data_IF_311169059920
#
_entry.id   IF_311169059920
#
_cell.length_a   1.000
_cell.length_b   1.000
_cell.length_c   1.000
_cell.angle_alpha   90.00
_cell.angle_beta   90.00
_cell.angle_gamma   90.00
#
_symmetry.space_group_name_H-M   'P 1'
#
loop_
_entity.id
_entity.type
_entity.pdbx_description
1 polymer ?
#
# COMPACT_ATOMS: atom_id res chain seq x y z
N UNK A 1 -2.80 25.59 52.19
CA UNK A 1 -2.91 27.54 51.23
C UNK A 1 -1.49 26.52 50.84
N UNK A 2 -0.83 26.74 49.51
CA UNK A 2 0.56 26.90 48.90
C UNK A 2 -0.11 27.22 47.83
N UNK A 3 0.93 28.74 47.17
CA UNK A 3 0.68 29.39 46.26
C UNK A 3 1.33 29.07 44.99
N UNK A 4 0.30 29.79 44.09
CA UNK A 4 0.31 29.44 42.63
C UNK A 4 1.88 30.39 42.03
N UNK A 5 2.16 29.93 40.89
CA UNK A 5 2.62 30.73 39.84
C UNK A 5 2.43 30.54 38.47
N UNK A 6 1.39 31.03 37.73
CA UNK A 6 1.14 31.18 36.65
C UNK A 6 2.35 32.00 35.38
N UNK A 7 3.03 31.48 35.21
CA UNK A 7 3.52 32.16 34.22
C UNK A 7 2.75 32.34 32.33
N UNK A 8 2.92 33.40 32.75
CA UNK A 8 1.63 34.09 31.56
C UNK A 8 2.80 34.42 30.49
N UNK A 9 3.12 33.94 29.39
CA UNK A 9 4.74 34.61 28.37
C UNK A 9 3.80 34.49 27.32
N UNK A 10 3.37 35.89 27.28
CA UNK A 10 3.04 36.66 25.62
C UNK A 10 3.71 36.47 24.61
N UNK A 11 3.07 36.45 23.36
CA UNK A 11 3.10 36.73 21.93
C UNK A 11 4.68 36.72 21.24
N UNK A 12 4.22 36.07 20.16
CA UNK A 12 4.47 36.63 18.96
C UNK A 12 4.12 36.23 17.57
N UNK A 13 2.76 36.26 17.30
CA UNK A 13 2.18 35.86 16.10
C UNK A 13 2.89 36.84 14.77
N UNK A 14 4.19 36.12 14.15
CA UNK A 14 4.49 36.59 12.98
C UNK A 14 3.79 36.04 11.62
N UNK A 15 2.64 36.86 11.22
CA UNK A 15 2.12 36.97 10.42
C UNK A 15 3.20 37.27 8.98
N UNK A 16 3.91 36.00 8.53
CA UNK A 16 4.11 36.29 7.33
C UNK A 16 3.58 36.17 6.29
N UNK A 17 2.74 37.04 5.42
CA UNK A 17 2.03 36.52 4.37
C UNK A 17 3.10 36.43 2.70
N UNK A 18 3.18 35.54 2.53
CA UNK A 18 3.56 35.00 0.94
C UNK A 18 2.30 34.52 -0.07
N UNK A 19 2.38 35.61 -0.43
CA UNK A 19 1.87 36.01 -1.55
C UNK A 19 2.68 35.33 -3.19
N UNK A 20 2.96 33.79 -3.11
CA UNK A 20 3.61 33.57 -3.98
C UNK A 20 2.61 32.51 -4.80
N UNK A 21 2.06 32.70 -5.91
CA UNK A 21 0.95 32.40 -6.90
C UNK A 21 2.19 31.96 -7.40
N UNK A 22 2.75 30.73 -7.75
CA UNK A 22 3.22 30.02 -8.60
C UNK A 22 1.77 29.10 -9.48
N UNK A 23 1.37 29.64 -10.30
CA UNK A 23 0.41 29.01 -11.44
C UNK A 23 1.68 28.35 -12.01
N UNK A 24 1.41 26.63 -11.66
CA UNK A 24 2.06 25.58 -11.99
C UNK A 24 1.20 25.10 -13.31
N UNK A 25 1.76 26.03 -14.29
CA UNK A 25 0.82 25.53 -15.68
C UNK A 25 1.25 24.21 -16.10
N UNK A 26 0.04 23.28 -15.80
CA UNK A 26 0.11 22.18 -16.45
C UNK A 26 -0.09 22.46 -18.08
N UNK A 27 1.51 22.34 -18.72
CA UNK A 27 1.28 22.26 -19.82
C UNK A 27 0.81 21.09 -20.88
N UNK A 28 -0.42 21.39 -21.10
CA UNK A 28 -0.88 20.54 -22.10
C UNK A 28 -0.23 20.26 -22.94
N UNK A 29 1.17 19.60 -23.57
CA UNK A 29 1.02 18.81 -24.81
C UNK A 29 0.11 18.31 -25.24
N UNK A 30 -0.27 19.56 -26.24
CA UNK A 30 -1.45 18.89 -27.05
C UNK A 30 -0.57 18.29 -28.06
N UNK A 31 -0.20 16.32 -28.02
CA UNK A 31 0.83 16.38 -29.22
C UNK A 31 -0.04 15.80 -30.51
N UNK A 32 -0.43 16.70 -31.40
CA UNK A 32 -1.11 16.49 -32.76
C UNK A 32 -0.24 15.39 -33.62
N UNK A 33 -0.73 14.31 -33.29
CA UNK A 33 -0.57 12.83 -33.93
C UNK A 33 -0.21 12.85 -35.20
N UNK A 34 0.45 13.17 -36.08
CA UNK A 34 0.81 12.43 -37.51
C UNK A 34 0.34 11.42 -37.83
N UNK A 35 -0.41 11.20 -38.97
CA UNK A 35 -1.32 10.38 -39.47
C UNK A 35 -0.24 9.47 -39.81
N UNK A 36 -0.59 7.90 -39.55
CA UNK A 36 0.20 7.24 -39.84
C UNK A 36 -1.05 6.72 -40.77
N UNK A 37 -0.87 5.90 -41.99
CA UNK A 37 -2.27 5.32 -42.98
C UNK A 37 -2.99 4.00 -42.63
N UNK A 38 -4.30 4.31 -43.45
CA UNK A 38 -4.84 2.96 -43.36
C UNK A 38 -4.16 2.05 -44.96
N UNK A 39 -3.96 1.10 -44.26
CA UNK A 39 -3.45 -0.05 -45.35
C UNK A 39 -2.76 -1.13 -44.22
N UNK A 40 -3.57 -2.24 -44.04
CA UNK A 40 -4.02 -3.28 -45.39
C UNK A 40 -3.00 -4.52 -45.40
N UNK A 41 -3.87 -5.43 -44.99
CA UNK A 41 -3.78 -7.06 -45.37
C UNK A 41 -4.15 -7.81 -44.01
N UNK A 42 -5.96 -8.48 -44.51
CA UNK A 42 -5.99 -9.81 -43.78
C UNK A 42 -4.84 -10.94 -44.06
N UNK A 43 -4.33 -11.74 -43.00
CA UNK A 43 -3.50 -13.05 -42.85
C UNK A 43 -4.78 -14.24 -43.02
N UNK A 44 -4.37 -15.06 -43.36
CA UNK A 44 -5.22 -16.14 -43.57
C UNK A 44 -5.66 -17.54 -42.65
N UNK A 45 -6.78 -17.51 -42.72
CA UNK A 45 -8.04 -18.88 -42.22
C UNK A 45 -6.75 -20.21 -41.88
N UNK A 46 -5.87 -20.70 -41.15
CA UNK A 46 -5.36 -21.61 -41.48
C UNK A 46 -5.51 -22.92 -40.07
N UNK A 47 -6.20 -23.50 -40.68
CA UNK A 47 -6.42 -24.69 -40.05
C UNK A 47 -7.16 -25.24 -38.74
N UNK A 48 -7.73 -26.11 -38.61
CA UNK A 48 -8.28 -26.78 -37.45
C UNK A 48 -6.94 -28.00 -37.31
N UNK A 49 -6.71 -28.30 -36.55
CA UNK A 49 -6.10 -29.14 -35.63
C UNK A 49 -6.28 -29.86 -34.14
N UNK A 50 -6.35 -31.11 -34.55
CA UNK A 50 -7.33 -32.44 -33.96
C UNK A 50 -6.76 -32.74 -32.58
N UNK A 51 -7.92 -33.13 -31.91
CA UNK A 51 -8.01 -34.21 -31.10
C UNK A 51 -6.84 -34.40 -30.37
N UNK A 52 -6.59 -34.94 -29.00
CA UNK A 52 -6.17 -35.82 -27.81
C UNK A 52 -6.46 -35.87 -26.82
N UNK A 53 -7.78 -36.54 -26.68
CA UNK A 53 -7.83 -37.23 -25.08
C UNK A 53 -6.54 -37.81 -24.63
N UNK A 54 -6.05 -36.97 -23.81
CA UNK A 54 -5.58 -37.56 -22.54
C UNK A 54 -6.24 -37.85 -21.75
N UNK A 55 -6.58 -39.11 -21.78
CA UNK A 55 -7.13 -39.84 -19.97
C UNK A 55 -5.75 -39.97 -19.37
N UNK A 56 -5.52 -39.09 -18.27
CA UNK A 56 -4.48 -39.25 -17.50
C UNK A 56 -5.10 -39.92 -16.09
N UNK A 57 -4.72 -40.84 -15.73
CA UNK A 57 -5.69 -41.53 -14.91
C UNK A 57 -4.52 -40.94 -13.43
N UNK A 58 -4.89 -39.87 -13.17
CA UNK A 58 -4.17 -39.44 -11.83
C UNK A 58 -5.12 -40.23 -10.42
N UNK A 59 -4.58 -41.14 -10.07
CA UNK A 59 -5.30 -41.93 -9.31
C UNK A 59 -4.76 -40.74 -7.57
N UNK A 60 -6.31 -40.70 -7.59
CA UNK A 60 -6.65 -39.67 -5.93
C UNK A 60 -6.26 -40.08 -5.00
N UNK A 61 -5.08 -40.85 -4.37
CA UNK A 61 -5.03 -40.81 -3.58
C UNK A 61 -5.57 -39.57 -2.28
N UNK A 62 -6.82 -40.29 -1.63
CA UNK A 62 -7.46 -39.84 -0.34
C UNK A 62 -6.67 -38.60 0.03
N UNK A 63 -7.13 -37.64 -0.33
CA UNK A 63 -6.56 -36.54 0.73
C UNK A 63 -7.16 -36.63 1.96
N UNK A 64 -5.75 -37.42 2.77
CA UNK A 64 -6.72 -37.46 4.36
C UNK A 64 -7.27 -35.80 4.76
N UNK A 65 -8.67 -36.18 4.73
CA UNK A 65 -8.88 -35.03 5.96
C UNK A 65 -8.38 -34.93 6.91
N UNK A 66 -7.59 -33.88 6.86
CA UNK A 66 -6.76 -33.39 7.97
C UNK A 66 -7.54 -33.65 9.79
N UNK A 67 -7.69 -34.28 10.48
CA UNK A 67 -8.05 -34.31 11.82
C UNK A 67 -7.79 -32.84 12.24
N UNK A 68 -9.57 -32.44 12.78
CA UNK A 68 -9.69 -31.18 13.71
C UNK A 68 -8.35 -30.83 14.44
N UNK A 69 -7.42 -30.03 14.20
CA UNK A 69 -6.46 -29.93 15.21
C UNK A 69 -7.22 -29.42 16.25
N UNK A 70 -7.55 -29.77 16.83
CA UNK A 70 -7.71 -29.68 18.21
C UNK A 70 -7.24 -28.94 19.56
N UNK A 71 -5.87 -29.03 19.03
CA UNK A 71 -5.11 -28.49 19.72
C UNK A 71 -4.54 -27.17 18.84
N UNK A 72 -5.01 -25.56 19.94
CA UNK A 72 -4.58 -24.35 19.46
C UNK A 72 -3.18 -24.31 19.40
N UNK A 73 -2.45 -24.57 18.62
CA UNK A 73 -1.13 -24.61 18.34
C UNK A 73 -0.84 -23.62 19.69
N UNK A 74 0.39 -23.38 20.50
CA UNK A 74 0.66 -21.91 21.54
C UNK A 74 0.94 -20.81 20.35
N UNK A 75 0.55 -19.53 20.88
CA UNK A 75 0.60 -18.47 20.18
C UNK A 75 2.23 -18.22 20.03
N UNK A 76 2.48 -17.52 18.49
CA UNK A 76 3.87 -17.27 18.13
C UNK A 76 4.15 -16.13 19.73
N UNK A 77 5.12 -15.68 20.06
CA UNK A 77 5.70 -15.02 21.15
C UNK A 77 5.60 -14.16 19.89
N UNK A 78 5.58 -13.44 19.29
CA UNK A 78 5.78 -12.37 18.35
C UNK A 78 4.40 -11.71 18.52
N UNK A 79 3.06 -11.91 19.02
CA UNK A 79 1.69 -12.04 18.84
C UNK A 79 1.54 -11.55 19.77
N UNK A 80 1.10 -10.43 19.90
CA UNK A 80 -0.18 -10.17 21.42
C UNK A 80 -1.09 -11.54 22.13
N UNK A 81 -2.23 -11.71 20.56
CA UNK A 81 -2.56 -12.69 20.65
C UNK A 81 -3.00 -13.36 19.39
N UNK A 82 -3.26 -14.94 19.40
CA UNK A 82 -4.03 -15.46 18.11
C UNK A 82 -5.20 -16.09 18.23
N UNK A 83 -6.18 -16.43 16.94
CA UNK A 83 -7.05 -16.78 16.71
C UNK A 83 -7.29 -17.47 15.45
N UNK A 84 -7.71 -18.96 15.41
CA UNK A 84 -7.68 -19.25 13.75
C UNK A 84 -6.73 -19.05 12.78
N UNK A 85 -5.38 -19.16 12.94
CA UNK A 85 -4.38 -18.42 12.32
C UNK A 85 -4.55 -17.05 11.92
N UNK A 86 -4.67 -16.18 12.76
CA UNK A 86 -4.75 -14.79 12.89
C UNK A 86 -3.95 -14.70 13.94
N UNK A 87 -2.41 -13.72 13.90
CA UNK A 87 -1.72 -13.38 14.67
C UNK A 87 -2.10 -11.80 15.00
N UNK A 88 -2.38 -11.09 16.11
CA UNK A 88 -2.56 -9.74 16.12
C UNK A 88 -1.87 -8.81 17.01
N UNK A 89 -0.87 -8.12 16.87
CA UNK A 89 -0.04 -7.69 17.34
C UNK A 89 -0.56 -6.24 17.45
N UNK A 90 -0.63 -5.87 18.84
CA UNK A 90 -1.03 -4.35 19.11
C UNK A 90 -0.17 -3.72 19.87
N UNK A 91 0.11 -2.06 19.34
CA UNK A 91 0.94 -1.58 19.33
C UNK A 91 0.19 -0.24 20.00
N UNK A 92 0.74 -0.16 20.80
CA UNK A 92 -0.13 1.31 22.11
C UNK A 92 0.66 2.34 22.40
N UNK A 93 2.25 2.22 22.29
CA UNK A 93 2.63 2.83 22.65
C UNK A 93 4.02 3.31 21.40
N UNK A 94 4.81 4.33 21.92
CA UNK A 94 5.42 4.62 20.52
C UNK A 94 6.91 3.85 20.59
N UNK A 95 7.14 2.77 21.29
CA UNK A 95 8.44 2.02 21.58
C UNK A 95 7.90 0.47 21.24
N UNK A 96 6.91 0.05 20.47
CA UNK A 96 6.98 -1.11 19.72
C UNK A 96 7.98 -1.15 19.08
N UNK A 97 8.77 -1.97 19.61
CA UNK A 97 9.89 -2.75 18.73
C UNK A 97 9.64 -3.33 17.20
N UNK A 98 10.78 -3.99 16.53
CA UNK A 98 10.91 -4.13 15.15
C UNK A 98 10.24 -4.92 15.22
N UNK A 99 8.82 -5.78 14.11
CA UNK A 99 8.07 -6.95 14.21
C UNK A 99 7.81 -7.58 12.88
N UNK A 100 8.15 -8.50 12.70
CA UNK A 100 7.90 -9.72 11.94
C UNK A 100 6.66 -10.65 12.26
N UNK A 101 5.88 -10.83 10.85
CA UNK A 101 4.92 -11.67 11.25
C UNK A 101 5.62 -13.05 10.75
N UNK A 102 4.85 -14.16 12.01
CA UNK A 102 4.73 -16.05 11.56
C UNK A 102 4.70 -16.24 10.06
N UNK A 103 5.64 -17.08 9.48
CA UNK A 103 5.26 -17.65 8.49
C UNK A 103 3.57 -18.35 7.90
N UNK A 104 3.14 -18.41 7.64
CA UNK A 104 1.83 -18.89 6.89
C UNK A 104 0.78 -18.15 7.94
N UNK A 105 1.09 -17.33 8.46
CA UNK A 105 -0.06 -16.80 9.11
C UNK A 105 -0.91 -15.22 8.66
N UNK A 106 -1.95 -15.30 9.10
CA UNK A 106 -2.43 -13.78 8.98
C UNK A 106 -2.01 -12.79 9.67
N UNK A 107 -1.92 -11.85 9.40
CA UNK A 107 -0.90 -10.76 10.48
C UNK A 107 -2.10 -9.83 10.56
N UNK A 108 -1.80 -9.05 11.64
CA UNK A 108 -2.90 -7.73 12.10
C UNK A 108 -2.01 -7.19 13.02
N UNK A 109 -1.67 -5.57 12.11
CA UNK A 109 -0.93 -4.75 13.24
C UNK A 109 -2.24 -3.95 13.41
N UNK A 110 -1.90 -3.43 14.54
CA UNK A 110 -2.69 -1.99 15.35
C UNK A 110 -1.59 -0.91 15.76
N UNK A 111 -1.50 0.00 15.26
CA UNK A 111 -0.71 1.01 15.61
C UNK A 111 -1.94 2.22 15.76
N UNK A 112 -2.04 2.00 17.59
CA UNK A 112 -3.18 2.62 17.80
C UNK A 112 -2.72 3.73 18.78
N UNK A 113 -1.49 3.78 19.18
CA UNK A 113 -0.73 4.84 19.99
C UNK A 113 0.22 5.54 18.73
N UNK A 114 0.55 7.23 19.52
CA UNK A 114 1.20 7.99 18.73
C UNK A 114 2.34 7.53 18.24
N UNK A 115 3.07 8.02 17.17
CA UNK A 115 4.47 7.65 16.88
C UNK A 115 4.23 5.90 17.13
N UNK A 116 3.45 5.10 17.68
CA UNK A 116 3.49 3.89 17.36
C UNK A 116 4.05 3.00 16.13
N UNK A 117 4.49 1.98 16.36
CA UNK A 117 5.49 1.81 15.08
C UNK A 117 5.47 2.44 13.82
N UNK A 118 6.78 3.05 14.89
CA UNK A 118 8.09 3.79 14.21
C UNK A 118 9.53 2.86 13.97
N UNK A 119 8.75 2.00 14.10
CA UNK A 119 10.66 0.41 13.95
C UNK A 119 9.92 -0.13 12.64
N UNK A 120 10.53 -0.60 12.08
CA UNK A 120 9.98 -1.48 10.72
C UNK A 120 8.86 -2.91 11.19
N UNK A 121 8.45 -2.75 10.40
CA UNK A 121 7.43 -3.70 10.58
C UNK A 121 7.50 -5.03 8.98
N UNK A 122 7.83 -6.08 9.25
CA UNK A 122 8.13 -7.39 8.33
C UNK A 122 6.87 -8.15 8.54
N UNK A 123 6.21 -7.86 6.95
CA UNK A 123 4.42 -9.06 6.91
C UNK A 123 5.46 -10.80 6.62
N UNK A 124 6.76 -10.63 6.70
CA UNK A 124 7.36 -12.12 6.12
C UNK A 124 6.68 -12.66 5.12
N UNK A 125 6.66 -14.08 5.44
CA UNK A 125 6.12 -15.12 4.48
C UNK A 125 4.64 -15.26 5.05
N UNK A 126 4.01 -13.85 5.65
CA UNK A 126 2.21 -14.37 5.91
C UNK A 126 1.80 -14.48 4.85
N UNK A 127 0.47 -15.10 4.55
CA UNK A 127 -0.79 -15.82 3.57
C UNK A 127 -1.14 -13.89 3.46
N UNK A 128 -1.56 -13.38 4.76
CA UNK A 128 -2.01 -12.38 4.35
C UNK A 128 -1.61 -10.91 5.37
N UNK A 129 -1.28 -9.56 5.80
CA UNK A 129 -1.11 -8.88 6.58
C UNK A 129 -1.36 -7.44 6.76
N UNK A 130 -2.43 -7.13 7.73
CA UNK A 130 -3.62 -6.60 7.97
C UNK A 130 -2.57 -5.36 8.40
N UNK A 131 -2.19 -3.71 8.31
CA UNK A 131 -1.47 -3.11 9.13
C UNK A 131 -2.35 -1.92 9.29
N UNK A 132 -2.62 -1.71 10.23
CA UNK A 132 -3.94 -0.34 10.22
C UNK A 132 -2.85 0.90 11.68
N UNK A 133 -2.79 1.88 11.20
CA UNK A 133 -1.66 3.04 11.24
C UNK A 133 -2.70 3.95 11.90
N UNK A 134 -3.34 4.26 13.16
CA UNK A 134 -4.55 5.25 13.22
C UNK A 134 -4.21 6.39 14.28
N UNK A 135 -2.87 5.92 15.14
CA UNK A 135 -2.57 7.34 15.79
C UNK A 135 -1.46 8.14 15.04
N UNK A 136 -1.33 9.26 15.41
CA UNK A 136 -0.55 10.31 15.08
C UNK A 136 1.00 10.19 14.96
N UNK A 137 1.27 10.09 14.00
CA UNK A 137 2.80 9.76 13.14
C UNK A 137 3.35 8.28 13.70
N UNK A 138 1.70 7.61 13.32
CA UNK A 138 2.14 5.65 13.60
C UNK A 138 2.59 5.51 11.82
N UNK A 139 3.36 4.42 12.40
CA UNK A 139 4.31 3.53 10.82
C UNK A 139 4.98 4.37 10.11
N UNK A 140 5.72 5.28 10.99
CA UNK A 140 6.75 6.27 10.14
C UNK A 140 8.06 5.19 10.01
N UNK A 141 8.00 3.58 10.47
CA UNK A 141 9.01 3.14 9.80
C UNK A 141 8.59 2.11 8.39
N UNK A 142 9.64 1.41 7.94
CA UNK A 142 9.65 0.82 6.87
C UNK A 142 8.48 -0.22 6.81
N UNK A 143 7.36 -0.65 5.85
CA UNK A 143 6.66 -1.80 6.12
C UNK A 143 6.85 -2.63 4.91
N UNK A 144 7.18 -3.66 5.13
CA UNK A 144 7.51 -4.74 3.96
C UNK A 144 6.51 -5.40 4.27
N UNK A 145 5.43 -5.51 2.84
CA UNK A 145 4.61 -6.74 2.39
C UNK A 145 5.21 -7.48 1.93
N UNK A 146 4.61 -8.87 2.15
CA UNK A 146 5.05 -10.09 2.31
C UNK A 146 4.59 -11.06 1.02
N UNK A 147 4.75 -12.05 0.19
CA UNK A 147 4.05 -13.05 -0.34
C UNK A 147 2.67 -12.97 -0.60
N UNK A 148 1.80 -12.99 0.69
CA UNK A 148 0.27 -12.58 0.42
C UNK A 148 -0.38 -11.33 0.07
N UNK A 149 -1.66 -11.35 0.68
CA UNK A 149 -2.51 -10.04 -0.03
C UNK A 149 -1.88 -8.85 1.48
N UNK A 150 -1.46 -7.89 0.98
CA UNK A 150 -1.12 -6.37 1.94
C UNK A 150 -2.17 -5.49 2.10
N UNK A 151 -2.97 -5.19 3.02
CA UNK A 151 -3.81 -3.97 3.23
C UNK A 151 -2.90 -2.99 4.86
N UNK A 152 -2.84 -2.04 3.82
CA UNK A 152 -1.99 -1.05 4.97
C UNK A 152 -3.15 0.39 5.13
N UNK A 153 -3.83 0.50 6.13
CA UNK A 153 -4.85 1.82 6.40
C UNK A 153 -3.96 2.62 7.31
N UNK A 154 -4.14 3.97 6.72
CA UNK A 154 -3.14 5.00 7.45
C UNK A 154 -4.30 5.86 7.87
N UNK A 155 -5.36 5.98 8.59
CA UNK A 155 -6.08 7.05 9.35
C UNK A 155 -5.54 7.97 10.13
N UNK A 156 -4.61 7.88 10.76
CA UNK A 156 -3.88 8.84 11.83
C UNK A 156 -3.26 10.30 10.84
N UNK A 157 -3.31 11.20 11.33
CA UNK A 157 -2.35 12.55 10.65
C UNK A 157 -1.17 12.02 10.81
N UNK A 158 -0.43 12.67 9.48
CA UNK A 158 1.08 12.13 9.24
C UNK A 158 1.21 10.87 9.57
N UNK A 159 0.30 9.40 9.35
CA UNK A 159 0.49 8.05 9.30
C UNK A 159 0.93 7.83 8.39
N UNK A 160 2.17 6.73 7.94
CA UNK A 160 2.67 6.27 7.09
C UNK A 160 3.67 7.02 6.37
N UNK A 161 4.41 7.97 6.83
CA UNK A 161 5.66 8.60 6.17
C UNK A 161 6.81 7.81 6.16
N UNK A 162 6.96 6.81 6.66
CA UNK A 162 7.47 5.83 6.34
C UNK A 162 7.58 4.88 5.14
N UNK A 163 8.63 4.19 4.03
CA UNK A 163 8.39 3.36 3.41
C UNK A 163 7.33 2.28 3.22
N UNK A 164 6.85 1.83 2.37
CA UNK A 164 5.57 0.82 2.11
C UNK A 164 6.33 0.12 0.69
N UNK A 165 7.10 -1.01 0.94
CA UNK A 165 7.62 -1.24 -0.03
C UNK A 165 7.15 -3.36 -0.26
N UNK A 166 6.40 -3.43 -1.32
CA UNK A 166 5.72 -4.86 -1.63
C UNK A 166 7.07 -5.69 -2.21
N UNK A 167 7.25 -6.79 -1.83
CA UNK A 167 7.97 -8.14 -2.44
C UNK A 167 7.64 -8.10 -3.86
N UNK A 168 8.69 -8.64 -4.24
CA UNK A 168 7.97 -9.34 -5.81
C UNK A 168 7.28 -10.72 -6.26
N UNK A 169 6.60 -11.05 -4.88
CA UNK A 169 5.96 -12.27 -4.67
C UNK A 169 4.81 -11.73 -4.18
N UNK A 170 4.39 -10.60 -3.61
CA UNK A 170 3.09 -10.26 -2.91
C UNK A 170 2.08 -9.83 -4.30
N UNK A 171 1.07 -10.96 -3.91
CA UNK A 171 0.09 -10.88 -5.22
C UNK A 171 -1.24 -9.74 -5.05
N UNK A 172 -1.19 -8.90 -3.72
CA UNK A 172 -2.20 -7.93 -3.98
C UNK A 172 -1.34 -6.55 -2.47
N UNK A 173 -1.70 -5.63 -3.23
CA UNK A 173 -1.20 -4.35 -2.31
C UNK A 173 -2.48 -3.67 -2.27
N UNK A 174 -2.91 -3.03 -1.38
CA UNK A 174 -4.10 -1.73 -1.12
C UNK A 174 -3.24 -1.02 -0.02
N UNK A 175 -3.38 0.17 -0.27
CA UNK A 175 -2.89 1.25 0.44
C UNK A 175 -4.07 1.96 0.98
N UNK A 176 -4.60 2.51 1.62
CA UNK A 176 -5.72 3.62 2.16
C UNK A 176 -5.34 5.03 2.80
N UNK A 177 -4.97 6.02 2.48
CA UNK A 177 -4.79 7.22 3.05
C UNK A 177 -5.64 8.41 3.05
N UNK A 178 -6.16 8.10 4.55
CA UNK A 178 -7.43 9.26 4.84
C UNK A 178 -6.86 9.87 5.70
N UNK A 179 -6.03 10.39 6.48
CA UNK A 179 -5.26 10.89 7.65
C UNK A 179 -4.62 12.26 6.94
N UNK A 180 -5.31 13.14 7.48
CA UNK A 180 -3.64 15.18 6.97
C UNK A 180 -2.51 14.18 6.70
N UNK A 181 -2.05 14.40 5.51
CA UNK A 181 -0.77 14.31 4.91
C UNK A 181 -0.15 12.80 5.19
N UNK A 182 -1.32 11.57 5.27
CA UNK A 182 -1.07 10.52 5.25
C UNK A 182 0.15 9.68 3.91
N UNK A 183 0.80 8.58 3.89
CA UNK A 183 1.18 8.33 2.95
C UNK A 183 2.18 9.61 2.28
N UNK A 184 2.55 10.17 2.49
CA UNK A 184 3.41 11.49 2.41
C UNK A 184 5.12 10.46 1.82
N UNK A 185 4.77 8.94 1.75
CA UNK A 185 6.43 8.23 1.49
C UNK A 185 6.16 7.62 0.05
N UNK A 186 7.11 7.22 0.24
CA UNK A 186 7.38 6.57 -1.67
C UNK A 186 6.33 5.23 -1.18
N UNK A 187 5.74 4.62 -1.80
CA UNK A 187 5.16 3.31 -2.60
C UNK A 187 5.68 2.53 -3.38
N UNK A 188 6.62 1.28 -2.89
CA UNK A 188 7.12 0.89 -4.06
C UNK A 188 5.98 -0.50 -3.97
N UNK A 189 5.65 -0.63 -5.36
CA UNK A 189 4.63 -1.82 -5.91
C UNK A 189 5.92 -2.65 -6.14
N UNK A 190 5.07 -4.57 -6.15
CA UNK A 190 5.81 -5.49 -6.19
C UNK A 190 5.50 -5.63 -7.82
N UNK A 191 5.08 -6.73 -7.94
CA UNK A 191 4.47 -7.79 -9.24
C UNK A 191 3.56 -7.88 -9.09
N UNK A 192 2.16 -7.96 -8.12
CA UNK A 192 1.38 -7.84 -8.00
C UNK A 192 -0.10 -6.80 -8.54
N UNK A 193 -1.00 -6.70 -8.19
CA UNK A 193 -1.76 -5.87 -8.24
C UNK A 193 -1.42 -4.54 -7.00
N UNK A 194 -1.75 -3.45 -7.78
CA UNK A 194 -1.40 -2.55 -6.53
C UNK A 194 -2.58 -1.38 -6.38
N UNK A 195 -3.43 -0.91 -5.30
CA UNK A 195 -4.08 -0.16 -5.14
C UNK A 195 -3.85 0.76 -4.58
N UNK A 196 -3.30 2.36 -4.82
CA UNK A 196 -3.42 3.42 -3.96
C UNK A 196 -4.51 4.47 -3.43
N UNK A 197 -5.47 4.65 -2.49
CA UNK A 197 -6.51 4.93 -2.50
C UNK A 197 -6.25 6.44 -1.45
N UNK A 198 -6.40 7.67 -2.00
CA UNK A 198 -6.00 8.77 -1.19
C UNK A 198 -6.97 9.93 -1.14
N UNK A 199 -7.08 9.89 0.51
CA UNK A 199 -8.85 10.46 0.27
C UNK A 199 -8.57 11.15 1.30
N UNK A 200 -7.43 11.87 2.31
CA UNK A 200 -6.93 13.00 2.99
C UNK A 200 -6.52 13.93 2.39
N UNK A 201 -6.58 14.87 3.14
CA UNK A 201 -5.46 16.40 2.74
C UNK A 201 -4.19 16.10 2.37
N UNK A 202 -3.66 16.73 1.62
CA UNK A 202 -2.22 16.41 1.58
C UNK A 202 -1.56 15.27 1.52
N UNK A 203 -2.56 14.02 0.89
CA UNK A 203 -2.20 12.50 1.02
C UNK A 203 -1.48 12.36 -0.47
N UNK A 204 -0.92 11.00 0.22
CA UNK A 204 0.03 10.62 -1.67
C UNK A 204 0.91 11.74 -2.41
N UNK A 205 1.58 12.77 -1.29
CA UNK A 205 2.63 13.78 -1.90
C UNK A 205 3.92 13.14 -2.10
N UNK A 206 4.47 11.33 -1.65
CA UNK A 206 5.76 10.52 -1.93
C UNK A 206 5.15 10.02 -3.20
N UNK A 207 6.28 9.52 -3.40
CA UNK A 207 6.53 8.87 -5.08
C UNK A 207 5.29 7.19 -5.07
N UNK A 208 4.81 7.10 -6.27
CA UNK A 208 4.66 5.75 -6.26
C UNK A 208 5.70 5.19 -7.50
N UNK A 209 6.05 3.97 -7.44
CA UNK A 209 6.87 3.18 -8.05
C UNK A 209 6.01 1.91 -8.66
N UNK A 210 5.26 2.21 -9.77
CA UNK A 210 4.87 0.92 -10.13
C UNK A 210 5.03 0.15 -11.46
N UNK A 211 6.94 0.24 -11.16
CA UNK A 211 8.22 0.04 -12.08
C UNK A 211 7.62 -1.44 -12.34
N UNK A 212 7.61 -2.34 -11.20
CA UNK A 212 7.01 -3.89 -11.50
C UNK A 212 5.85 -4.54 -11.48
N UNK A 213 4.66 -3.64 -11.35
CA UNK A 213 3.17 -3.98 -11.39
C UNK A 213 2.31 -3.09 -12.83
N UNK A 214 2.04 -3.91 -13.28
CA UNK A 214 1.51 -3.41 -14.58
C UNK A 214 -0.45 -3.13 -14.13
N UNK A 215 -0.32 -3.87 -13.13
CA UNK A 215 -1.76 -3.49 -11.97
C UNK A 215 -2.00 -2.36 -11.26
N UNK A 216 -0.93 -1.28 -11.58
CA UNK A 216 -1.15 -0.10 -10.61
C UNK A 216 -2.05 0.77 -10.84
N UNK A 217 -2.81 0.81 -9.93
CA UNK A 217 -3.84 1.99 -9.80
C UNK A 217 -3.74 3.15 -8.71
N UNK A 218 -3.89 4.35 -8.90
CA UNK A 218 -3.59 5.53 -7.54
C UNK A 218 -4.87 5.97 -7.91
N UNK A 219 -6.08 6.30 -6.97
CA UNK A 219 -7.13 6.91 -6.84
C UNK A 219 -7.07 8.06 -5.90
N UNK A 220 -7.12 8.82 -6.16
CA UNK A 220 -7.00 10.67 -5.57
C UNK A 220 -8.38 11.10 -5.12
N UNK A 221 -8.29 11.23 -3.73
CA UNK A 221 -10.39 11.77 -3.34
C UNK A 221 -10.68 13.37 -3.54
N UNK A 222 -9.13 14.17 -3.66
CA UNK A 222 -9.40 15.63 -4.59
C UNK A 222 -8.30 16.16 -4.46
N UNK A 223 -8.45 17.38 -5.46
CA UNK A 223 -7.52 17.88 -6.48
C UNK A 223 -6.58 17.98 -5.46
N UNK A 224 -4.81 17.91 -6.13
CA UNK A 224 -4.01 18.30 -5.35
C UNK A 224 -3.53 17.38 -4.05
N UNK A 225 -4.49 16.16 -4.13
CA UNK A 225 -3.94 14.95 -3.10
C UNK A 225 -2.75 13.77 -3.59
N UNK A 226 -2.11 14.26 -5.12
CA UNK A 226 -1.82 13.31 -5.51
C UNK A 226 -0.07 13.91 -6.50
N UNK A 227 0.86 14.75 -5.61
CA UNK A 227 1.80 15.15 -6.12
C UNK A 227 3.14 14.48 -6.73
N UNK A 228 3.57 13.36 -5.68
CA UNK A 228 4.62 12.41 -6.12
C UNK A 228 4.50 12.06 -7.73
N UNK A 229 5.77 11.54 -8.09
CA UNK A 229 5.97 11.04 -9.46
C UNK A 229 5.66 9.74 -9.53
N UNK A 230 4.60 9.08 -10.54
CA UNK A 230 4.61 8.04 -10.62
C UNK A 230 5.31 7.30 -11.83
N UNK A 231 5.77 6.43 -11.33
CA UNK A 231 6.81 5.80 -12.41
C UNK A 231 5.94 4.36 -12.56
N UNK A 232 5.84 4.22 -14.44
CA UNK A 232 4.88 3.37 -14.68
C UNK A 232 6.02 2.37 -15.30
N UNK A 233 5.47 0.61 -15.57
CA UNK A 233 6.29 -0.01 -16.58
C UNK A 233 6.08 0.64 -17.73
N UNK A 234 6.96 0.29 -18.94
CA UNK A 234 6.68 0.36 -20.30
C UNK A 234 5.62 -0.43 -20.84
N UNK A 235 4.86 -0.32 -21.34
CA UNK A 235 4.15 -1.17 -22.34
C UNK A 235 2.92 -1.55 -21.71
N UNK A 236 3.02 -0.91 -20.13
CA UNK A 236 1.33 -1.37 -19.35
C UNK A 236 0.22 -0.45 -19.37
N UNK A 237 -1.15 -0.55 -20.49
CA UNK A 237 -1.56 0.60 -20.22
C UNK A 237 -2.54 0.47 -19.19
N UNK A 238 -2.77 -0.41 -18.16
CA UNK A 238 -3.19 -0.18 -17.09
C UNK A 238 -2.75 0.15 -15.62
N UNK A 239 -1.75 1.55 -15.89
CA UNK A 239 -0.94 2.42 -15.19
C UNK A 239 -2.10 3.37 -15.70
N UNK A 240 -2.75 3.73 -14.37
CA UNK A 240 -3.78 4.83 -14.98
C UNK A 240 -3.95 5.36 -13.03
N UNK A 241 -3.83 7.08 -13.33
CA UNK A 241 -4.43 7.94 -12.28
C UNK A 241 -6.19 8.46 -12.75
N UNK A 242 -6.89 8.09 -12.11
CA UNK A 242 -8.01 8.40 -11.59
C UNK A 242 -8.55 9.60 -11.47
N UNK A 243 -7.98 10.77 -11.91
CA UNK A 243 -8.25 11.78 -11.75
C UNK A 243 -7.22 12.63 -12.51
N UNK A 244 -6.54 12.68 -13.33
CA UNK A 244 -6.07 13.18 -14.88
C UNK A 244 -4.43 13.68 -14.14
N UNK A 245 -3.95 13.96 -13.41
CA UNK A 245 -2.44 13.57 -12.75
C UNK A 245 -1.52 13.02 -14.09
N UNK A 246 -1.24 13.68 -14.57
CA UNK A 246 -0.57 14.03 -16.16
C UNK A 246 0.23 12.70 -16.02
N UNK A 247 -0.01 12.45 -17.46
CA UNK A 247 0.82 10.91 -17.98
C UNK A 247 2.36 10.42 -17.82
N UNK A 248 2.00 9.72 -17.72
CA UNK A 248 3.71 8.81 -17.65
C UNK A 248 4.13 9.26 -19.00
#
# INVERSE_FOLDING_TARGET
MSQRRLATTHVALVLLVSLGAASSGCVRTVGTRPGVGDGGVDPPEAAVGEDSTVDGDSSSAPVEAGLPIDGAAPCPSQCSSCSANECTISCNSALCPAKVCPKGMRCVFRCTGDFSCSQPLDCGESTHCNVFCNGLGSCTGLIRCGGGDCEVRCSGPTSCTGTIEATPLTQGMAVHCSGNSACSANILCGSGKCEVECSGDLTCSGDLDCSKSCGCKQSCGKIGVCSGSLTCIPGCSSCRTALGCGSC
#
